data_IF_852453458478
#
_entry.id   IF_852453458478
#
_cell.length_a   1.000
_cell.length_b   1.000
_cell.length_c   1.000
_cell.angle_alpha   90.00
_cell.angle_beta   90.00
_cell.angle_gamma   90.00
#
_symmetry.space_group_name_H-M   'P 1'
#
loop_
_entity.id
_entity.type
_entity.pdbx_description
1 polymer ?
#
# COMPACT_ATOMS: atom_id res chain seq x y z
N UNK A 1 -64.65 24.07 -47.72
CA UNK A 1 -65.37 25.61 -47.12
C UNK A 1 -64.23 26.13 -46.43
N UNK A 2 -63.66 27.37 -46.81
CA UNK A 2 -62.45 27.92 -46.20
C UNK A 2 -61.46 27.26 -46.08
N UNK A 3 -60.27 27.65 -46.69
CA UNK A 3 -59.47 28.78 -46.18
C UNK A 3 -58.11 28.72 -45.24
N UNK A 4 -56.85 29.18 -45.15
CA UNK A 4 -56.29 30.28 -46.26
C UNK A 4 -54.92 29.73 -45.95
N UNK A 5 -54.21 30.47 -46.44
CA UNK A 5 -53.84 31.51 -47.65
C UNK A 5 -52.06 31.45 -47.85
N UNK A 6 -51.30 31.72 -48.63
CA UNK A 6 -50.22 31.47 -49.04
C UNK A 6 -49.24 33.23 -48.90
N UNK A 7 -47.84 33.22 -49.14
CA UNK A 7 -46.87 34.25 -49.51
C UNK A 7 -46.27 33.78 -50.94
N UNK A 8 -45.79 35.33 -51.79
CA UNK A 8 -45.01 34.43 -53.41
C UNK A 8 -43.80 35.24 -53.43
N UNK A 9 -42.53 34.80 -53.50
CA UNK A 9 -41.44 36.04 -53.57
C UNK A 9 -41.23 37.30 -54.11
N UNK A 10 -40.70 38.16 -53.39
CA UNK A 10 -39.91 39.42 -53.84
C UNK A 10 -38.17 39.23 -54.77
N UNK A 11 -38.32 40.31 -55.45
CA UNK A 11 -37.15 40.30 -56.40
C UNK A 11 -35.95 41.15 -56.16
N UNK A 12 -34.30 41.02 -56.53
CA UNK A 12 -33.86 41.88 -56.98
C UNK A 12 -33.58 43.49 -56.66
N UNK A 13 -32.11 43.78 -56.08
CA UNK A 13 -31.76 44.95 -55.84
C UNK A 13 -30.40 44.90 -55.45
N UNK A 14 -29.36 45.59 -56.14
CA UNK A 14 -27.71 45.14 -56.39
C UNK A 14 -26.97 46.76 -55.75
N UNK A 15 -25.90 46.08 -55.63
CA UNK A 15 -24.16 47.21 -55.52
C UNK A 15 -23.88 47.43 -54.46
N UNK A 16 -23.14 47.90 -54.06
CA UNK A 16 -21.69 48.65 -53.96
C UNK A 16 -21.67 48.84 -52.19
N UNK A 17 -20.71 48.06 -51.72
CA UNK A 17 -20.49 48.65 -49.95
C UNK A 17 -18.99 47.59 -49.98
N UNK A 18 -18.17 48.93 -49.56
CA UNK A 18 -16.96 48.80 -49.66
C UNK A 18 -15.92 47.68 -48.63
N UNK A 19 -14.66 47.27 -49.26
CA UNK A 19 -13.68 46.77 -48.31
C UNK A 19 -13.26 46.51 -46.98
N UNK A 20 -13.93 46.62 -45.92
CA UNK A 20 -13.46 47.10 -44.47
C UNK A 20 -12.63 45.72 -44.03
N UNK A 21 -12.76 44.45 -44.07
CA UNK A 21 -11.90 43.52 -43.83
C UNK A 21 -10.78 42.87 -45.02
N UNK A 22 -10.25 43.50 -46.00
CA UNK A 22 -9.26 42.84 -46.19
C UNK A 22 -7.78 43.52 -45.66
N UNK A 23 -7.49 44.42 -45.35
CA UNK A 23 -6.56 44.95 -44.50
C UNK A 23 -6.76 44.27 -43.06
N UNK A 24 -7.29 44.03 -42.21
CA UNK A 24 -6.88 43.44 -41.07
C UNK A 24 -6.43 41.80 -41.18
N UNK A 25 -7.44 41.40 -42.23
CA UNK A 25 -7.06 39.82 -42.65
C UNK A 25 -5.89 40.11 -43.31
N UNK A 26 -4.92 40.64 -44.22
CA UNK A 26 -3.88 40.27 -44.65
C UNK A 26 -3.21 40.82 -43.54
N UNK A 27 -3.05 41.78 -42.30
CA UNK A 27 -2.27 41.75 -41.43
C UNK A 27 -1.74 40.35 -40.47
N UNK A 28 -3.32 39.94 -39.98
CA UNK A 28 -3.73 38.61 -39.61
C UNK A 28 -2.52 37.61 -40.31
N UNK A 29 -2.67 37.49 -41.44
CA UNK A 29 -2.01 36.14 -42.25
C UNK A 29 -0.80 36.35 -42.26
N UNK A 30 0.36 38.08 -42.43
CA UNK A 30 1.52 38.36 -42.38
C UNK A 30 2.59 38.00 -41.10
N UNK A 31 1.30 38.33 -39.53
CA UNK A 31 1.72 38.22 -38.63
C UNK A 31 2.21 36.90 -38.50
N UNK A 32 1.04 35.98 -38.41
CA UNK A 32 1.19 34.17 -38.35
C UNK A 32 2.29 33.79 -39.20
N UNK A 33 2.54 34.13 -40.54
CA UNK A 33 3.58 33.64 -41.39
C UNK A 33 4.81 34.29 -40.45
N UNK A 34 4.87 35.17 -40.19
CA UNK A 34 6.53 35.88 -39.64
C UNK A 34 6.70 34.62 -38.42
N UNK A 35 5.50 34.97 -37.11
CA UNK A 35 5.44 33.57 -36.16
C UNK A 35 5.98 32.19 -36.56
N UNK A 36 5.70 31.89 -37.65
CA UNK A 36 5.58 30.49 -37.66
C UNK A 36 7.08 30.68 -38.25
N UNK A 37 7.44 31.54 -39.36
CA UNK A 37 9.06 31.45 -39.78
C UNK A 37 9.63 31.66 -38.42
N UNK A 38 9.45 33.14 -37.54
CA UNK A 38 10.20 32.48 -36.57
C UNK A 38 10.50 31.59 -35.70
N UNK A 39 9.19 30.39 -35.38
CA UNK A 39 9.79 29.11 -34.57
C UNK A 39 10.27 28.19 -35.34
N UNK A 40 9.89 28.39 -36.62
CA UNK A 40 11.37 27.29 -37.13
C UNK A 40 12.49 27.29 -37.25
N UNK A 41 12.58 28.84 -37.70
CA UNK A 41 14.29 29.50 -37.52
C UNK A 41 14.55 28.99 -35.86
N UNK A 42 14.02 29.28 -34.47
CA UNK A 42 14.51 29.08 -33.27
C UNK A 42 14.66 27.80 -33.07
N UNK A 43 13.83 26.99 -33.57
CA UNK A 43 13.82 25.34 -33.57
C UNK A 43 14.92 24.32 -34.31
N UNK A 44 15.58 25.06 -35.27
CA UNK A 44 16.27 24.28 -36.88
C UNK A 44 17.81 24.69 -35.67
N UNK A 45 17.90 25.87 -35.15
CA UNK A 45 19.16 26.63 -34.29
C UNK A 45 19.61 25.67 -32.96
N UNK A 46 18.73 25.23 -32.82
CA UNK A 46 18.63 24.52 -31.24
C UNK A 46 18.91 23.07 -32.12
N UNK A 47 18.43 22.79 -32.63
CA UNK A 47 18.41 21.01 -33.15
C UNK A 47 19.97 20.70 -33.48
N UNK A 48 20.58 21.83 -34.21
CA UNK A 48 22.22 21.82 -34.65
C UNK A 48 23.08 21.51 -33.51
N UNK A 49 22.34 22.14 -32.52
CA UNK A 49 23.27 22.24 -31.40
C UNK A 49 22.96 20.90 -30.24
N UNK A 50 22.55 20.30 -29.91
CA UNK A 50 21.95 18.99 -29.66
C UNK A 50 23.01 17.98 -30.08
N UNK A 51 22.81 18.03 -31.61
CA UNK A 51 23.61 16.88 -32.45
C UNK A 51 25.35 16.37 -32.27
N UNK A 52 25.84 17.08 -31.09
CA UNK A 52 27.52 17.17 -30.68
C UNK A 52 27.50 16.84 -29.36
N UNK A 53 26.65 16.38 -28.16
CA UNK A 53 26.61 16.01 -27.41
C UNK A 53 27.05 14.76 -27.51
N UNK A 54 28.00 13.91 -26.95
CA UNK A 54 28.80 12.68 -26.70
C UNK A 54 27.66 12.01 -25.99
N UNK A 55 26.50 11.39 -26.34
CA UNK A 55 26.38 10.48 -25.41
C UNK A 55 26.79 9.47 -24.55
N UNK A 56 26.37 10.24 -22.78
CA UNK A 56 26.79 8.66 -22.44
C UNK A 56 26.86 7.48 -22.51
N UNK A 57 27.77 6.68 -22.02
CA UNK A 57 28.28 5.32 -21.62
C UNK A 57 27.18 4.48 -21.36
N UNK A 58 26.08 3.55 -22.08
CA UNK A 58 24.95 3.21 -21.95
C UNK A 58 25.37 2.08 -20.68
N UNK A 59 26.66 2.05 -20.00
CA UNK A 59 27.00 1.26 -18.84
C UNK A 59 26.98 2.12 -17.24
N UNK A 60 26.37 3.46 -17.63
CA UNK A 60 26.30 3.88 -16.44
C UNK A 60 24.63 4.67 -16.19
N UNK A 61 23.49 4.38 -17.25
CA UNK A 61 22.43 4.54 -17.06
C UNK A 61 21.77 4.07 -16.03
N UNK A 62 21.04 4.37 -15.04
CA UNK A 62 19.90 4.08 -14.05
C UNK A 62 18.79 3.16 -14.74
N UNK A 63 18.94 1.79 -14.52
CA UNK A 63 17.26 1.45 -14.93
C UNK A 63 15.72 2.49 -14.65
N UNK A 64 15.74 2.44 -15.77
CA UNK A 64 14.40 3.57 -15.89
C UNK A 64 13.15 2.94 -15.68
N UNK A 65 13.33 1.62 -15.34
CA UNK A 65 12.22 0.74 -15.26
C UNK A 65 12.19 -0.62 -13.90
N UNK A 66 11.03 -0.38 -12.84
CA UNK A 66 11.29 -1.49 -12.02
C UNK A 66 11.86 -2.95 -12.39
N UNK A 67 11.57 -3.45 -13.50
CA UNK A 67 11.68 -4.92 -13.83
C UNK A 67 12.85 -4.77 -14.70
N UNK A 68 13.79 -3.81 -15.11
CA UNK A 68 15.25 -3.83 -15.27
C UNK A 68 15.77 -3.50 -13.70
N UNK A 69 15.23 -2.61 -13.37
CA UNK A 69 16.19 -2.92 -11.81
C UNK A 69 15.57 -3.91 -11.42
N UNK A 70 14.85 -4.92 -10.90
CA UNK A 70 14.67 -6.48 -10.08
C UNK A 70 15.83 -7.42 -11.36
N UNK A 71 15.82 -7.53 -12.68
CA UNK A 71 16.39 -8.32 -13.29
C UNK A 71 18.21 -7.91 -13.27
N UNK A 72 18.22 -6.86 -12.78
CA UNK A 72 19.56 -6.34 -12.70
C UNK A 72 19.87 -7.07 -11.11
N UNK A 73 18.90 -7.12 -10.27
CA UNK A 73 19.47 -6.70 -8.55
C UNK A 73 18.85 -8.56 -8.53
N UNK A 74 18.66 -9.13 -9.09
CA UNK A 74 18.55 -11.06 -9.43
C UNK A 74 19.93 -11.18 -10.03
N UNK A 75 20.49 -10.64 -10.71
CA UNK A 75 21.49 -10.90 -11.17
C UNK A 75 22.79 -9.92 -10.59
N UNK A 76 23.08 -9.29 -9.53
CA UNK A 76 24.13 -8.48 -9.39
C UNK A 76 24.90 -9.66 -8.11
N UNK A 77 25.81 -10.27 -8.57
CA UNK A 77 26.69 -10.56 -7.56
C UNK A 77 27.51 -9.63 -6.79
N UNK A 78 27.54 -9.28 -5.92
CA UNK A 78 28.84 -7.65 -5.77
C UNK A 78 28.00 -6.66 -5.67
N UNK A 79 26.68 -6.44 -5.36
CA UNK A 79 25.69 -5.45 -4.33
C UNK A 79 26.45 -5.19 -2.88
N UNK A 80 26.84 -3.62 -3.01
CA UNK A 80 27.08 -3.52 -0.98
C UNK A 80 25.73 -3.86 0.04
N UNK A 81 26.52 -4.55 0.98
CA UNK A 81 25.37 -5.73 1.51
C UNK A 81 24.38 -4.18 2.00
N UNK A 82 23.05 -4.96 1.99
CA UNK A 82 21.90 -3.88 2.94
C UNK A 82 22.43 -3.44 4.22
N UNK A 83 22.06 -1.87 4.59
CA UNK A 83 22.28 -1.75 6.11
C UNK A 83 21.69 -2.95 6.66
N UNK A 84 22.39 -3.33 8.22
CA UNK A 84 22.47 -4.65 8.75
C UNK A 84 20.90 -4.41 9.58
N UNK A 85 20.53 -3.94 10.13
CA UNK A 85 19.41 -3.56 10.37
C UNK A 85 17.73 -3.69 9.59
N UNK A 86 17.13 -3.81 9.06
CA UNK A 86 16.04 -3.35 7.95
C UNK A 86 15.24 -2.20 8.54
N UNK A 87 14.27 -2.20 7.62
CA UNK A 87 12.92 -1.00 8.09
C UNK A 87 11.74 -1.41 7.79
N UNK A 88 10.97 -1.31 8.06
CA UNK A 88 9.17 -1.86 8.33
C UNK A 88 8.83 -0.62 7.79
N UNK A 89 7.45 -0.92 6.73
CA UNK A 89 6.75 0.29 6.10
C UNK A 89 5.52 -0.08 6.51
N UNK A 90 4.62 0.60 7.59
CA UNK A 90 3.82 0.11 8.34
C UNK A 90 2.38 0.94 7.68
N UNK A 91 1.11 0.22 6.93
CA UNK A 91 -0.13 0.96 6.85
C UNK A 91 -0.62 0.25 8.33
N UNK A 92 -1.31 1.04 9.22
CA UNK A 92 -2.17 1.05 10.05
C UNK A 92 -3.24 1.68 9.86
N UNK A 93 -4.40 0.67 9.31
CA UNK A 93 -6.04 1.40 9.07
C UNK A 93 -7.33 1.10 9.69
N UNK A 94 -8.17 1.91 10.10
CA UNK A 94 -9.10 1.64 11.09
C UNK A 94 -10.47 2.58 11.01
N UNK A 95 -12.07 2.48 11.47
CA UNK A 95 -12.81 2.91 10.74
C UNK A 95 -13.38 3.55 11.99
N UNK A 96 -14.72 4.41 11.67
CA UNK A 96 -15.41 4.95 13.20
C UNK A 96 -15.30 4.62 14.12
N UNK A 97 -14.59 5.07 15.10
CA UNK A 97 -14.50 4.70 16.50
C UNK A 97 -13.62 4.25 16.72
N UNK A 98 -12.50 3.92 16.12
CA UNK A 98 -11.08 3.27 15.78
C UNK A 98 -9.97 3.97 16.43
N UNK A 99 -10.27 5.52 16.35
CA UNK A 99 -9.17 6.78 16.78
C UNK A 99 -8.47 6.46 18.23
N UNK A 100 -9.06 5.30 19.03
CA UNK A 100 -8.75 5.29 20.30
C UNK A 100 -7.29 3.81 20.05
N UNK A 101 -7.95 3.14 19.46
CA UNK A 101 -7.09 2.01 18.69
C UNK A 101 -5.90 1.88 18.03
N UNK A 102 -6.16 2.31 16.95
CA UNK A 102 -4.76 3.22 16.05
C UNK A 102 -4.03 3.87 16.31
N UNK A 103 -4.17 4.70 17.70
CA UNK A 103 -3.26 5.33 19.00
C UNK A 103 -2.48 4.19 19.17
N UNK A 104 -3.20 3.57 19.77
CA UNK A 104 -2.60 2.31 20.96
C UNK A 104 -1.96 1.53 20.24
N UNK A 105 -1.94 0.87 18.89
CA UNK A 105 -1.33 -0.22 18.03
C UNK A 105 0.01 0.67 17.28
N UNK A 106 -0.32 2.14 16.98
CA UNK A 106 1.11 2.61 16.33
C UNK A 106 1.76 2.93 17.55
N UNK A 107 1.53 3.25 18.64
CA UNK A 107 2.67 3.14 20.02
C UNK A 107 3.26 1.49 20.12
N UNK A 108 2.45 0.75 20.39
CA UNK A 108 2.71 -0.32 20.09
C UNK A 108 3.83 -0.98 19.11
N UNK A 109 3.84 -0.52 17.96
CA UNK A 109 4.66 -0.74 16.47
C UNK A 109 5.62 0.17 16.66
N UNK A 110 5.77 1.06 17.23
CA UNK A 110 6.89 2.86 16.85
C UNK A 110 8.25 1.91 17.09
N UNK A 111 8.78 2.50 16.66
CA UNK A 111 10.36 1.97 16.11
C UNK A 111 10.94 3.68 15.30
N UNK A 112 11.68 4.27 15.59
CA UNK A 112 12.47 5.32 14.93
C UNK A 112 12.91 4.71 13.64
N UNK A 113 13.80 3.69 13.12
CA UNK A 113 14.07 3.22 11.80
C UNK A 113 13.10 2.73 11.01
N UNK A 114 11.53 2.90 11.18
CA UNK A 114 10.21 2.48 10.60
C UNK A 114 9.90 3.81 10.11
N UNK A 115 9.05 3.69 8.79
CA UNK A 115 8.30 4.22 8.20
C UNK A 115 6.38 3.87 9.15
N UNK A 116 5.81 4.98 8.91
CA UNK A 116 4.35 4.37 9.11
C UNK A 116 3.20 4.98 8.68
N UNK A 117 2.13 4.96 7.56
CA UNK A 117 0.91 5.54 7.02
C UNK A 117 0.00 5.07 7.93
N UNK A 118 -0.95 5.90 8.63
CA UNK A 118 -2.01 5.77 9.44
C UNK A 118 -3.38 6.46 8.71
N UNK A 119 -4.25 5.59 8.78
CA UNK A 119 -5.51 5.57 7.97
C UNK A 119 -6.96 5.88 9.29
N UNK A 120 -7.81 6.20 9.04
CA UNK A 120 -9.08 6.50 9.28
C UNK A 120 -10.05 6.55 7.86
N UNK A 121 -10.68 5.62 7.41
CA UNK A 121 -11.47 5.79 6.45
C UNK A 121 -12.96 6.95 6.88
N UNK A 122 -13.64 7.05 5.74
CA UNK A 122 -14.91 7.78 5.82
C UNK A 122 -15.81 7.71 6.00
N UNK A 123 -16.04 6.72 6.76
CA UNK A 123 -16.81 6.17 8.42
C UNK A 123 -16.41 6.72 8.82
N UNK A 124 -15.51 7.17 9.60
CA UNK A 124 -14.98 8.09 10.55
C UNK A 124 -15.12 9.61 10.45
N UNK A 125 -16.07 9.84 11.32
CA UNK A 125 -16.52 11.86 11.65
C UNK A 125 -15.09 12.55 10.99
N UNK A 126 -15.07 13.57 11.14
CA UNK A 126 -14.27 14.23 10.24
C UNK A 126 -13.66 15.10 11.70
N UNK A 127 -14.36 15.36 12.59
CA UNK A 127 -13.41 15.13 13.76
C UNK A 127 -12.79 14.06 14.52
N UNK A 128 -12.95 12.92 14.70
CA UNK A 128 -12.13 11.88 14.73
C UNK A 128 -10.72 11.73 14.17
N UNK A 129 -11.32 12.14 12.68
CA UNK A 129 -9.97 11.94 11.49
C UNK A 129 -9.12 13.31 12.08
N UNK A 130 -9.46 14.40 12.81
CA UNK A 130 -8.99 15.62 12.74
C UNK A 130 -7.94 15.15 13.95
N UNK A 131 -8.22 14.88 15.42
CA UNK A 131 -8.08 14.47 16.48
C UNK A 131 -7.16 13.86 16.41
N UNK A 132 -6.71 12.65 15.67
CA UNK A 132 -6.17 11.78 14.97
C UNK A 132 -4.74 11.98 14.86
N UNK A 133 -5.16 13.56 13.43
CA UNK A 133 -4.37 14.22 12.55
C UNK A 133 -3.04 15.21 13.72
N UNK A 134 -4.30 15.57 14.94
CA UNK A 134 -3.56 16.45 15.70
C UNK A 134 -3.08 15.74 16.54
N UNK A 135 -2.91 14.52 17.07
CA UNK A 135 -2.62 14.04 18.57
C UNK A 135 -1.03 13.15 17.79
N UNK A 136 -1.18 12.78 16.86
CA UNK A 136 -0.02 12.45 15.97
C UNK A 136 1.05 13.72 15.71
N UNK A 137 0.50 14.47 15.27
CA UNK A 137 1.39 16.04 14.85
C UNK A 137 2.03 16.61 16.45
N UNK A 138 1.23 16.58 17.39
CA UNK A 138 1.54 17.18 18.78
C UNK A 138 2.68 15.97 19.68
N UNK A 139 2.50 14.56 19.65
CA UNK A 139 3.24 13.77 19.86
C UNK A 139 4.94 14.40 19.83
N UNK A 140 5.46 14.34 21.06
CA UNK A 140 7.24 14.57 20.41
C UNK A 140 7.76 13.91 19.67
N UNK A 141 7.53 12.55 19.75
CA UNK A 141 8.63 11.47 19.63
C UNK A 141 8.06 11.31 17.91
N UNK A 142 6.89 11.43 17.30
CA UNK A 142 6.36 11.19 15.93
C UNK A 142 7.48 12.48 15.35
N UNK A 143 7.14 13.40 16.30
CA UNK A 143 7.61 15.28 15.55
C UNK A 143 9.14 15.34 15.30
N UNK A 144 9.74 14.87 16.39
CA UNK A 144 11.34 14.57 16.13
C UNK A 144 11.25 13.75 14.63
N UNK A 145 10.84 12.49 14.75
CA UNK A 145 11.55 11.61 13.44
C UNK A 145 11.07 11.62 12.22
N UNK A 146 9.62 12.46 12.06
CA UNK A 146 9.06 12.37 11.11
C UNK A 146 8.66 11.77 10.27
N UNK A 147 8.91 10.51 10.81
CA UNK A 147 8.17 9.01 10.77
C UNK A 147 6.95 8.35 10.53
N UNK A 148 6.00 9.18 10.86
CA UNK A 148 4.51 8.95 11.04
C UNK A 148 3.83 9.80 9.94
N UNK A 149 2.98 9.42 8.98
CA UNK A 149 2.00 10.47 7.95
C UNK A 149 0.79 9.74 8.28
N UNK A 150 0.03 10.55 8.97
CA UNK A 150 -1.59 10.30 9.19
C UNK A 150 -1.87 10.73 7.51
N UNK A 151 -3.15 10.01 7.40
CA UNK A 151 -3.96 10.06 5.78
C UNK A 151 -5.08 11.35 5.61
N UNK A 152 -4.82 12.24 5.98
CA UNK A 152 -5.99 13.34 5.94
C UNK A 152 -7.35 13.79 5.02
N UNK A 153 -6.60 13.19 3.67
CA UNK A 153 -7.74 12.66 2.72
C UNK A 153 -8.07 11.30 2.79
N UNK A 154 -9.17 10.86 3.58
CA UNK A 154 -9.70 9.47 4.03
C UNK A 154 -10.16 8.89 2.49
N UNK A 155 -9.65 8.03 2.38
CA UNK A 155 -10.23 6.72 1.84
C UNK A 155 -11.89 6.16 2.09
N UNK A 156 -12.90 5.89 1.33
CA UNK A 156 -14.20 4.81 1.67
C UNK A 156 -13.37 3.47 1.46
N UNK A 157 -13.97 2.84 2.60
CA UNK A 157 -12.61 1.29 2.27
C UNK A 157 -14.49 0.52 2.55
N UNK A 158 -14.65 -0.45 1.78
CA UNK A 158 -15.63 -1.76 1.62
C UNK A 158 -14.60 -3.00 2.23
N UNK A 159 -14.77 -3.24 2.95
CA UNK A 159 -14.06 -4.54 3.47
C UNK A 159 -13.97 -5.79 2.07
N UNK A 160 -15.17 -5.87 1.78
CA UNK A 160 -15.12 -6.82 0.66
C UNK A 160 -15.25 -6.79 -0.87
N UNK A 161 -14.85 -5.04 -1.03
CA UNK A 161 -14.30 -4.60 -2.42
C UNK A 161 -12.98 -4.28 -2.39
N UNK A 162 -12.88 -3.94 -3.71
CA UNK A 162 -11.94 -3.67 -4.20
C UNK A 162 -10.98 -2.13 -3.13
N UNK A 163 -11.86 -1.47 -2.94
CA UNK A 163 -11.46 -0.17 -2.55
C UNK A 163 -10.76 -0.21 -1.26
N UNK A 164 -10.79 -1.51 -0.16
CA UNK A 164 -9.85 -1.88 0.47
C UNK A 164 -8.19 -1.98 -0.28
N UNK A 165 -8.57 -2.80 -1.39
CA UNK A 165 -6.85 -2.38 -2.46
C UNK A 165 -5.96 -1.39 -2.81
N UNK A 166 -7.39 -0.87 -2.83
CA UNK A 166 -7.11 1.04 -3.33
C UNK A 166 -6.09 1.71 -2.38
N UNK A 167 -7.10 1.46 -0.97
CA UNK A 167 -7.01 1.71 0.29
C UNK A 167 -4.91 1.91 0.88
N UNK A 168 -4.80 0.15 0.43
CA UNK A 168 -3.38 -0.68 0.76
C UNK A 168 -2.53 0.53 -0.35
N UNK A 169 -2.77 0.12 -1.52
CA UNK A 169 -2.24 0.75 -2.94
C UNK A 169 -2.07 2.04 -2.32
N UNK A 170 -2.79 3.01 -2.35
CA UNK A 170 -2.41 4.32 -2.01
C UNK A 170 -1.77 4.74 -0.58
N UNK A 171 -1.71 4.09 0.32
CA UNK A 171 -0.84 3.98 1.45
C UNK A 171 0.68 3.45 1.05
N UNK A 172 0.73 2.45 0.52
CA UNK A 172 1.78 2.26 -0.20
C UNK A 172 2.51 3.35 -0.73
N UNK A 173 2.09 3.69 -1.91
CA UNK A 173 2.50 4.99 -2.62
C UNK A 173 2.70 6.18 -2.03
N UNK A 174 2.24 6.48 -1.32
CA UNK A 174 2.68 7.66 -0.06
C UNK A 174 4.36 7.06 0.72
N UNK A 175 4.47 5.60 0.89
CA UNK A 175 5.37 5.70 1.61
C UNK A 175 6.47 5.02 0.59
N UNK A 176 6.59 4.88 -0.73
CA UNK A 176 7.23 5.23 -2.12
C UNK A 176 7.60 6.28 -2.29
N UNK A 177 6.93 7.52 -2.07
CA UNK A 177 7.09 8.55 -2.31
C UNK A 177 7.58 9.70 -1.70
N UNK A 178 7.19 9.59 0.02
CA UNK A 178 7.50 10.19 1.05
C UNK A 178 8.06 9.65 2.12
N UNK A 179 8.55 8.37 1.81
CA UNK A 179 8.97 6.82 2.84
C UNK A 179 10.07 7.17 3.20
N UNK A 180 10.82 7.30 1.78
CA UNK A 180 12.36 7.47 1.60
C UNK A 180 12.56 5.77 1.87
N UNK A 181 13.80 5.22 2.38
CA UNK A 181 14.29 3.77 1.88
C UNK A 181 13.62 2.77 3.50
N UNK A 182 12.87 1.87 2.79
CA UNK A 182 12.14 0.84 3.62
C UNK A 182 12.56 -0.71 2.98
N UNK A 183 12.16 -1.65 3.30
CA UNK A 183 12.70 -3.21 3.03
C UNK A 183 10.88 -4.10 2.69
N UNK A 184 10.41 -3.82 3.75
CA UNK A 184 9.25 -4.67 3.63
C UNK A 184 8.09 -3.49 4.20
N UNK A 185 6.58 -4.00 3.28
CA UNK A 185 5.96 -2.94 3.64
C UNK A 185 4.86 -4.29 4.33
N UNK A 186 4.03 -3.63 5.51
CA UNK A 186 2.99 -4.48 6.20
C UNK A 186 1.32 -3.58 6.54
N UNK A 187 0.93 -4.55 6.20
CA UNK A 187 -0.66 -3.78 6.29
C UNK A 187 -1.44 -4.31 7.64
N UNK A 188 -1.54 -3.93 8.07
CA UNK A 188 -2.65 -3.88 9.70
C UNK A 188 -4.02 -2.74 9.91
N UNK A 189 -4.48 -3.43 10.54
CA UNK A 189 -5.57 -2.72 10.79
C UNK A 189 -6.49 -2.63 12.50
N UNK A 190 -6.92 -1.49 12.61
CA UNK A 190 -7.09 -1.37 13.89
C UNK A 190 -7.36 -2.62 15.29
N UNK A 191 -7.77 -3.75 14.68
CA UNK A 191 -8.00 -5.11 15.28
C UNK A 191 -7.15 -5.67 15.45
N UNK A 192 -5.62 -5.56 14.94
CA UNK A 192 -4.83 -6.31 15.01
C UNK A 192 -3.50 -5.48 15.79
N UNK A 193 -2.86 -6.72 16.62
CA UNK A 193 -1.97 -6.18 17.55
C UNK A 193 -0.58 -6.79 17.76
N UNK A 194 0.76 -6.55 17.70
CA UNK A 194 2.11 -7.21 17.85
C UNK A 194 2.46 -8.32 18.93
N UNK A 195 2.81 -9.49 19.29
CA UNK A 195 2.95 -10.27 20.21
C UNK A 195 4.84 -10.09 20.39
N UNK A 196 5.17 -8.95 19.38
CA UNK A 196 6.98 -9.28 19.55
C UNK A 196 7.21 -7.75 19.77
N UNK A 197 8.42 -7.37 20.31
CA UNK A 197 8.85 -6.00 20.20
C UNK A 197 9.00 -5.94 18.66
N UNK A 198 9.31 -4.25 18.36
CA UNK A 198 9.87 -3.91 17.22
C UNK A 198 11.31 -4.25 17.18
N UNK A 199 12.52 -4.38 18.32
CA UNK A 199 13.62 -5.05 18.53
C UNK A 199 13.53 -6.47 18.09
N UNK A 200 12.77 -6.98 18.43
CA UNK A 200 12.56 -8.67 18.39
C UNK A 200 12.40 -8.96 16.37
N UNK A 201 11.55 -8.02 15.94
CA UNK A 201 10.78 -8.06 14.88
C UNK A 201 12.52 -8.08 13.73
N UNK A 202 12.58 -6.82 14.23
CA UNK A 202 13.63 -6.18 13.09
C UNK A 202 15.23 -7.12 13.53
N UNK A 203 15.35 -7.54 14.55
CA UNK A 203 16.41 -8.52 14.89
C UNK A 203 16.14 -9.90 13.97
N UNK A 204 15.54 -10.89 14.23
CA UNK A 204 15.34 -12.22 13.08
C UNK A 204 15.23 -11.73 11.39
N UNK A 205 14.69 -10.42 11.21
CA UNK A 205 14.80 -9.66 9.78
C UNK A 205 15.76 -9.45 9.45
N UNK A 206 16.84 -9.21 10.60
CA UNK A 206 18.04 -8.62 9.25
C UNK A 206 19.10 -10.32 9.37
N UNK A 207 18.76 -11.29 9.53
CA UNK A 207 19.03 -12.75 9.37
C UNK A 207 18.45 -12.97 8.10
N UNK A 208 17.55 -12.88 7.55
CA UNK A 208 16.58 -13.07 6.60
C UNK A 208 17.03 -12.81 5.34
N UNK A 209 16.36 -13.58 4.27
CA UNK A 209 17.12 -12.95 2.57
C UNK A 209 15.80 -11.76 2.55
N UNK A 210 16.21 -10.73 1.72
CA UNK A 210 15.48 -9.50 1.94
C UNK A 210 14.64 -9.62 0.63
N UNK A 211 14.45 -10.51 -0.20
CA UNK A 211 13.34 -10.97 -1.36
C UNK A 211 12.18 -11.97 -0.37
N UNK A 212 12.34 -11.82 0.20
CA UNK A 212 10.94 -12.92 0.92
C UNK A 212 10.02 -11.86 0.78
N UNK A 213 8.54 -12.42 -0.14
CA UNK A 213 7.03 -12.29 0.78
C UNK A 213 6.20 -13.23 1.31
N UNK A 214 5.92 -12.73 2.72
CA UNK A 214 5.14 -13.24 3.52
C UNK A 214 3.75 -13.29 3.25
N UNK A 215 2.88 -14.01 2.70
CA UNK A 215 1.87 -14.07 1.90
C UNK A 215 0.87 -15.12 2.11
N UNK A 216 -0.20 -15.47 2.65
CA UNK A 216 -0.74 -17.17 2.54
C UNK A 216 -1.20 -17.10 1.03
N UNK A 217 -1.24 -18.34 0.80
CA UNK A 217 -2.14 -17.90 -0.93
C UNK A 217 -2.22 -19.96 -1.43
N UNK A 218 -3.24 -19.54 -1.99
CA UNK A 218 -3.48 -21.40 -2.71
C UNK A 218 -4.43 -20.70 -4.02
N UNK A 219 -4.06 -21.44 -5.40
CA UNK A 219 -4.89 -21.90 -6.31
C UNK A 219 -5.68 -22.37 -6.23
N UNK A 220 -5.74 -23.04 -5.44
CA UNK A 220 -7.27 -24.23 -5.08
C UNK A 220 -8.30 -23.05 -4.81
N UNK A 221 -8.63 -22.30 -5.59
CA UNK A 221 -9.99 -21.39 -5.18
C UNK A 221 -10.93 -22.36 -5.08
N UNK A 222 -11.42 -23.67 -5.64
CA UNK A 222 -12.72 -24.25 -4.82
C UNK A 222 -13.84 -23.44 -5.21
N UNK A 223 -14.73 -23.49 -3.93
CA UNK A 223 -16.11 -22.81 -3.98
C UNK A 223 -16.03 -20.90 -4.10
N UNK A 224 -14.72 -20.80 -3.87
CA UNK A 224 -14.70 -19.47 -4.48
C UNK A 224 -14.77 -19.08 -5.46
N UNK A 225 -14.43 -19.87 -6.78
CA UNK A 225 -14.54 -19.72 -7.77
C UNK A 225 -16.50 -19.10 -8.11
N UNK A 226 -17.25 -20.13 -7.67
CA UNK A 226 -18.24 -20.16 -7.99
C UNK A 226 -18.85 -18.73 -7.27
N UNK A 227 -18.87 -18.30 -5.92
CA UNK A 227 -19.03 -17.85 -4.91
C UNK A 227 -18.69 -16.19 -4.83
N UNK A 228 -16.79 -15.83 -5.37
CA UNK A 228 -15.94 -14.75 -5.70
C UNK A 228 -15.98 -14.46 -7.08
N UNK A 229 -15.51 -15.25 -7.49
CA UNK A 229 -14.63 -14.85 -9.25
C UNK A 229 -15.79 -14.47 -10.37
N UNK A 230 -16.82 -15.65 -10.42
CA UNK A 230 -17.55 -15.43 -11.11
C UNK A 230 -18.65 -14.71 -10.49
N UNK A 231 -19.14 -14.72 -9.86
CA UNK A 231 -20.14 -13.51 -9.46
C UNK A 231 -19.64 -11.99 -9.72
N UNK A 232 -19.94 -10.99 -10.46
CA UNK A 232 -19.21 -9.68 -10.16
C UNK A 232 -20.02 -8.55 -9.50
N UNK A 233 -19.33 -8.01 -8.64
CA UNK A 233 -20.45 -6.87 -7.53
C UNK A 233 -19.84 -5.35 -8.26
N UNK A 234 -20.00 -4.72 -7.71
CA UNK A 234 -20.56 -3.24 -7.60
C UNK A 234 -19.49 -2.87 -5.79
N UNK A 235 -18.54 -2.37 -6.13
CA UNK A 235 -18.59 -1.39 -4.87
C UNK A 235 -19.02 0.18 -4.77
N UNK A 236 -19.93 0.22 -3.37
CA UNK A 236 -20.63 1.57 -3.54
C UNK A 236 -19.73 2.84 -3.57
N UNK A 237 -19.01 2.48 -2.83
CA UNK A 237 -17.48 3.49 -2.29
C UNK A 237 -16.36 4.06 -3.47
N UNK A 238 -16.91 3.34 -4.77
CA UNK A 238 -16.23 3.97 -5.94
C UNK A 238 -17.60 5.20 -6.63
N UNK A 239 -18.24 5.61 -6.28
CA UNK A 239 -18.96 6.71 -6.87
C UNK A 239 -20.28 7.44 -5.52
N UNK A 240 -20.05 6.81 -4.48
CA UNK A 240 -20.78 7.32 -3.16
C UNK A 240 -19.61 7.28 -1.79
N UNK A 241 -20.13 8.84 -1.36
CA UNK A 241 -19.18 9.04 -0.02
C UNK A 241 -19.99 8.20 1.05
N UNK A 242 -21.24 7.61 1.14
CA UNK A 242 -21.87 6.85 1.81
C UNK A 242 -21.48 5.03 1.84
N UNK A 243 -21.41 5.04 3.01
CA UNK A 243 -20.79 3.74 3.14
C UNK A 243 -21.89 2.71 2.83
N UNK A 244 -21.97 1.67 2.13
CA UNK A 244 -22.50 0.38 2.10
C UNK A 244 -21.82 -0.93 1.66
N UNK A 245 -22.73 -2.05 2.41
CA UNK A 245 -21.94 -3.52 1.32
C UNK A 245 -21.91 -3.27 -0.37
N UNK A 246 -21.03 -4.12 -0.86
CA UNK A 246 -21.42 -4.46 -2.33
C UNK A 246 -22.70 -4.68 -2.69
N UNK A 247 -22.97 -4.27 -3.88
CA UNK A 247 -24.21 -4.58 -4.75
C UNK A 247 -23.70 -5.61 -5.79
N UNK A 248 -24.52 -6.71 -5.84
CA UNK A 248 -24.36 -7.78 -6.58
C UNK A 248 -25.08 -7.34 -8.06
N UNK A 249 -24.45 -8.16 -9.18
CA UNK A 249 -25.01 -8.42 -10.40
C UNK A 249 -25.62 -9.67 -10.69
N UNK A 250 -26.34 -9.11 -11.55
CA UNK A 250 -27.47 -10.89 -11.79
C UNK A 250 -26.43 -11.76 -12.96
N UNK A 251 -26.03 -11.17 -13.85
CA UNK A 251 -25.18 -11.71 -14.73
C UNK A 251 -23.71 -12.28 -13.82
N UNK A 252 -23.23 -13.32 -14.79
CA UNK A 252 -21.84 -14.00 -14.19
C UNK A 252 -20.99 -13.73 -15.27
N UNK A 253 -19.81 -13.62 -14.73
CA UNK A 253 -18.57 -13.59 -15.94
C UNK A 253 -17.58 -15.36 -15.81
N UNK A 254 -16.86 -15.36 -16.68
CA UNK A 254 -16.08 -16.64 -16.47
C UNK A 254 -14.70 -16.07 -15.59
N UNK A 255 -14.10 -16.75 -15.14
CA UNK A 255 -12.77 -16.79 -15.02
C UNK A 255 -11.88 -16.22 -15.91
N UNK A 256 -11.04 -15.03 -15.55
CA UNK A 256 -9.63 -14.68 -16.49
C UNK A 256 -8.80 -16.12 -17.44
N UNK A 257 -8.25 -16.32 -18.52
CA UNK A 257 -7.92 -17.18 -19.04
C UNK A 257 -6.32 -16.58 -19.24
N UNK A 258 -5.76 -15.14 -19.13
CA UNK A 258 -5.06 -14.38 -19.18
C UNK A 258 -3.82 -14.94 -17.80
N UNK A 259 -4.39 -15.03 -16.81
CA UNK A 259 -3.83 -15.10 -15.59
C UNK A 259 -4.40 -16.62 -14.46
N UNK A 260 -3.66 -16.92 -13.72
CA UNK A 260 -3.92 -17.96 -12.81
C UNK A 260 -5.14 -16.95 -11.55
N UNK A 261 -5.41 -17.24 -11.25
CA UNK A 261 -6.71 -17.08 -9.69
C UNK A 261 -5.95 -17.29 -8.57
N UNK A 262 -5.29 -16.53 -7.97
CA UNK A 262 -5.44 -16.51 -6.17
C UNK A 262 -5.78 -16.24 -5.27
N UNK A 263 -5.67 -16.85 -4.22
CA UNK A 263 -6.78 -16.54 -3.06
C UNK A 263 -5.94 -16.96 -1.48
N UNK A 264 -5.95 -15.80 -0.49
CA UNK A 264 -5.47 -16.49 0.37
C UNK A 264 -5.85 -15.20 1.41
N UNK A 265 -4.96 -14.93 2.75
CA UNK A 265 -5.19 -13.97 3.98
C UNK A 265 -4.99 -12.49 3.34
N UNK A 266 -5.60 -11.68 3.61
CA UNK A 266 -5.93 -10.00 3.51
C UNK A 266 -4.16 -9.38 4.16
N UNK A 267 -3.85 -9.99 5.00
CA UNK A 267 -2.68 -9.51 5.54
C UNK A 267 -1.09 -9.88 5.36
N UNK A 268 -0.38 -9.21 5.26
CA UNK A 268 1.12 -9.68 4.44
C UNK A 268 1.83 -8.91 4.95
N UNK A 269 3.36 -9.58 4.69
CA UNK A 269 4.61 -8.51 4.63
C UNK A 269 5.56 -8.41 3.06
N UNK A 270 5.32 -7.46 2.43
CA UNK A 270 5.18 -7.53 0.85
C UNK A 270 6.90 -6.32 1.03
N UNK A 271 8.02 -7.05 -0.07
CA UNK A 271 8.71 -6.53 -0.43
C UNK A 271 8.68 -5.56 -1.14
N UNK A 272 9.48 -4.49 -0.67
CA UNK A 272 9.65 -2.79 -1.41
C UNK A 272 9.74 -3.13 -3.05
N UNK A 273 10.59 -4.15 -3.04
CA UNK A 273 10.83 -4.61 -4.70
C UNK A 273 8.99 -4.54 -5.50
N UNK A 274 8.16 -5.86 -4.57
CA UNK A 274 6.92 -6.42 -4.99
C UNK A 274 6.05 -4.85 -5.25
N UNK A 275 6.17 -3.92 -4.14
CA UNK A 275 5.36 -2.97 -3.99
C UNK A 275 5.13 -1.88 -5.03
N UNK A 276 6.79 -1.62 -5.37
CA UNK A 276 7.08 -0.90 -6.38
C UNK A 276 6.76 -1.50 -7.49
N UNK A 277 7.00 -2.91 -7.93
CA UNK A 277 6.53 -3.52 -9.23
C UNK A 277 5.13 -3.44 -9.47
N UNK A 278 3.99 -2.99 -7.98
CA UNK A 278 2.40 -3.14 -8.18
C UNK A 278 2.30 -1.51 -8.46
N UNK A 279 3.31 -0.56 -8.60
CA UNK A 279 2.67 0.73 -8.38
C UNK A 279 3.55 1.41 -9.93
N UNK A 280 4.72 0.82 -9.74
CA UNK A 280 5.49 2.10 -10.58
C UNK A 280 6.19 0.97 -11.63
N UNK A 281 5.83 -0.52 -11.74
CA UNK A 281 5.73 -1.30 -13.11
C UNK A 281 5.78 -1.05 -14.34
N UNK A 282 6.26 -0.98 -15.86
CA UNK A 282 5.68 -0.91 -16.91
C UNK A 282 5.07 -1.94 -17.32
N UNK A 283 4.93 -3.44 -17.21
CA UNK A 283 4.05 -4.39 -16.95
C UNK A 283 2.93 -3.97 -16.63
N UNK A 284 1.62 -4.74 -17.69
CA UNK A 284 0.54 -4.23 -17.48
C UNK A 284 -0.69 -5.37 -16.65
N UNK A 285 0.12 -6.49 -15.91
CA UNK A 285 -0.23 -7.57 -14.84
C UNK A 285 -0.69 -6.76 -14.01
N UNK A 286 -0.20 -5.69 -13.06
CA UNK A 286 -0.78 -5.52 -12.12
C UNK A 286 -2.07 -4.60 -12.20
N UNK A 287 -2.12 -3.94 -13.20
CA UNK A 287 -3.03 -2.95 -14.16
C UNK A 287 -4.54 -3.45 -14.33
N UNK A 288 -4.37 -4.67 -14.84
CA UNK A 288 -4.85 -5.85 -15.64
C UNK A 288 -5.35 -6.21 -14.56
N UNK A 289 -4.81 -6.85 -13.48
CA UNK A 289 -5.32 -7.73 -12.37
C UNK A 289 -6.27 -6.67 -11.38
N UNK A 290 -5.69 -5.48 -11.45
CA UNK A 290 -6.54 -4.39 -10.72
C UNK A 290 -7.80 -4.14 -11.29
N UNK A 291 -7.93 -3.91 -12.44
CA UNK A 291 -9.45 -4.05 -13.54
C UNK A 291 -10.19 -5.28 -12.77
N UNK A 292 -9.40 -6.37 -13.23
CA UNK A 292 -10.46 -7.63 -12.69
C UNK A 292 -11.01 -7.39 -11.53
N UNK A 293 -10.04 -7.29 -10.60
CA UNK A 293 -10.51 -7.41 -8.95
C UNK A 293 -11.55 -6.28 -8.87
N UNK A 294 -11.40 -5.10 -9.34
CA UNK A 294 -12.73 -3.71 -8.84
C UNK A 294 -13.95 -4.60 -8.85
N UNK A 295 -14.11 -6.19 -9.58
CA UNK A 295 -15.49 -6.64 -9.69
C UNK A 295 -15.47 -8.12 -9.34
N UNK A 296 -14.19 -8.43 -8.27
CA UNK A 296 -14.27 -9.49 -7.55
C UNK A 296 -14.16 -9.52 -6.06
N UNK A 297 -15.21 -10.20 -5.57
CA UNK A 297 -16.02 -10.03 -3.96
C UNK A 297 -14.65 -10.78 -3.29
N UNK A 298 -14.52 -9.82 -2.37
CA UNK A 298 -13.60 -10.30 -1.10
C UNK A 298 -12.14 -9.56 -1.84
N UNK A 299 -11.95 -8.71 -2.66
CA UNK A 299 -10.63 -8.07 -3.41
C UNK A 299 -9.16 -8.33 -2.65
N UNK A 300 -9.19 -7.82 -1.47
CA UNK A 300 -7.79 -7.82 -0.60
C UNK A 300 -7.54 -9.04 -0.51
N UNK A 301 -8.26 -10.43 -0.80
CA UNK A 301 -7.42 -11.97 -0.47
C UNK A 301 -7.33 -12.27 -1.57
N UNK A 302 -6.96 -11.71 -2.53
CA UNK A 302 -6.72 -12.01 -4.01
C UNK A 302 -6.25 -10.96 -5.03
N UNK A 303 -6.00 -10.16 -4.56
CA UNK A 303 -5.54 -8.93 -5.47
C UNK A 303 -3.84 -9.29 -5.83
N UNK A 304 -2.95 -9.07 -4.65
CA UNK A 304 -1.73 -9.36 -4.46
C UNK A 304 -1.45 -10.50 -4.92
N UNK A 305 -2.22 -11.96 -4.54
CA UNK A 305 -2.11 -12.97 -4.45
C UNK A 305 -1.89 -13.46 -6.09
N UNK A 306 -2.89 -12.70 -6.83
CA UNK A 306 -2.65 -13.08 -8.48
C UNK A 306 -1.45 -12.25 -8.90
N UNK A 307 -1.07 -11.18 -8.34
CA UNK A 307 0.31 -10.46 -8.97
C UNK A 307 1.04 -11.37 -8.51
N UNK A 308 1.58 -11.62 -7.35
CA UNK A 308 3.04 -12.02 -7.01
C UNK A 308 3.28 -13.27 -7.78
N UNK A 309 1.76 -14.03 -8.36
CA UNK A 309 2.58 -15.60 -8.31
C UNK A 309 2.15 -15.75 -10.04
N UNK A 310 1.55 -14.48 -10.33
CA UNK A 310 2.07 -14.04 -12.09
C UNK A 310 2.96 -14.17 -12.51
N UNK A 311 4.12 -13.44 -12.03
CA UNK A 311 5.64 -12.79 -12.09
C UNK A 311 6.27 -13.62 -11.86
N UNK A 312 6.97 -13.95 -12.73
CA UNK A 312 8.31 -15.01 -13.09
C UNK A 312 9.58 -14.46 -12.16
N UNK A 313 9.59 -13.41 -12.00
CA UNK A 313 10.62 -12.53 -11.22
C UNK A 313 10.42 -12.66 -9.57
N UNK A 314 8.70 -12.72 -9.12
CA UNK A 314 8.61 -12.87 -7.75
C UNK A 314 7.97 -14.24 -7.16
N UNK A 315 7.28 -15.10 -8.06
CA UNK A 315 6.99 -16.63 -7.56
C UNK A 315 7.38 -16.99 -7.03
N UNK A 316 8.52 -17.69 -7.00
CA UNK A 316 9.73 -17.94 -5.80
C UNK A 316 10.06 -17.16 -4.80
N UNK A 317 9.41 -16.54 -4.34
CA UNK A 317 9.88 -15.24 -3.13
C UNK A 317 8.96 -15.48 -2.15
N UNK A 318 7.74 -16.27 -2.28
CA UNK A 318 6.54 -15.81 -1.59
C UNK A 318 6.73 -17.31 -0.21
N UNK A 319 6.73 -16.83 0.81
CA UNK A 319 6.36 -17.49 2.11
C UNK A 319 4.88 -17.95 2.53
N UNK A 320 4.51 -18.95 2.18
CA UNK A 320 3.23 -19.25 2.27
C UNK A 320 2.42 -19.03 3.94
N UNK A 321 2.37 -18.01 4.42
CA UNK A 321 2.06 -17.53 5.59
C UNK A 321 1.68 -16.13 6.13
N UNK A 322 0.72 -15.86 6.61
CA UNK A 322 0.58 -14.22 6.55
C UNK A 322 1.46 -13.53 7.75
N UNK A 323 1.85 -14.59 8.68
CA UNK A 323 2.19 -13.80 9.74
C UNK A 323 1.35 -13.18 11.13
N UNK A 324 0.07 -13.98 11.20
CA UNK A 324 -0.85 -13.77 11.86
C UNK A 324 -0.96 -14.87 12.70
N UNK A 325 -1.63 -14.87 14.00
CA UNK A 325 -2.81 -16.00 14.40
C UNK A 325 -3.55 -15.51 14.33
N UNK A 326 -4.94 -16.24 14.02
CA UNK A 326 -6.13 -15.84 14.56
C UNK A 326 -6.90 -17.04 14.31
N UNK A 327 -7.91 -16.98 15.39
CA UNK A 327 -8.75 -17.49 15.66
C UNK A 327 -9.76 -17.80 14.58
N UNK A 328 -10.31 -18.80 14.64
CA UNK A 328 -11.53 -19.19 12.84
C UNK A 328 -12.06 -20.43 13.95
N UNK A 329 -13.74 -19.80 13.26
CA UNK A 329 -14.65 -21.06 13.11
C UNK A 329 -14.56 -22.10 11.96
N UNK A 330 -14.44 -23.25 12.43
CA UNK A 330 -14.72 -24.52 11.25
C UNK A 330 -15.70 -25.12 11.27
N UNK A 331 -16.12 -24.80 9.92
CA UNK A 331 -15.40 -23.91 8.75
C UNK A 331 -15.40 -22.36 9.06
N UNK A 332 -14.82 -21.78 8.16
CA UNK A 332 -14.39 -20.41 8.96
C UNK A 332 -15.87 -19.35 8.37
N UNK A 333 -16.11 -18.68 9.38
CA UNK A 333 -17.11 -17.87 8.72
C UNK A 333 -16.34 -16.07 8.06
N UNK A 334 -17.16 -15.53 7.79
CA UNK A 334 -17.00 -13.82 7.06
C UNK A 334 -15.36 -13.25 8.47
N UNK A 335 -15.76 -13.39 9.27
CA UNK A 335 -14.70 -12.83 10.20
C UNK A 335 -14.27 -13.56 11.51
N UNK A 336 -13.17 -13.76 11.56
CA UNK A 336 -12.94 -14.37 13.24
C UNK A 336 -13.33 -14.11 14.05
N UNK A 337 -13.22 -15.10 15.30
CA UNK A 337 -13.55 -14.65 16.38
C UNK A 337 -12.45 -13.40 17.47
N UNK A 338 -13.20 -12.25 18.09
CA UNK A 338 -13.09 -11.71 18.85
C UNK A 338 -11.80 -12.54 19.57
N UNK A 339 -10.68 -12.17 20.04
CA UNK A 339 -9.33 -12.79 20.77
C UNK A 339 -9.30 -12.28 22.74
N UNK A 340 -9.67 -12.92 22.99
CA UNK A 340 -9.77 -12.50 24.91
C UNK A 340 -8.49 -13.30 25.68
N UNK A 341 -8.49 -12.83 26.84
CA UNK A 341 -7.36 -13.47 27.56
C UNK A 341 -6.90 -15.03 27.31
N UNK A 342 -8.27 -15.57 27.18
CA UNK A 342 -8.68 -17.12 27.06
C UNK A 342 -7.47 -18.06 25.74
N UNK A 343 -7.61 -16.76 24.93
CA UNK A 343 -6.40 -16.97 23.60
C UNK A 343 -5.42 -16.95 23.87
N UNK A 344 -5.02 -16.07 25.38
CA UNK A 344 -3.60 -15.73 25.30
C UNK A 344 -2.50 -16.72 24.78
N UNK A 345 -2.42 -18.01 25.83
CA UNK A 345 -1.18 -18.85 25.73
C UNK A 345 -1.37 -19.60 24.04
N UNK A 346 -2.65 -19.82 23.56
CA UNK A 346 -2.44 -19.65 22.18
C UNK A 346 -1.68 -19.37 21.35
N UNK A 347 -2.13 -17.61 21.79
CA UNK A 347 -1.43 -16.38 20.37
C UNK A 347 0.23 -16.93 20.73
N UNK A 348 0.85 -17.09 22.04
CA UNK A 348 2.26 -17.22 22.42
C UNK A 348 2.71 -18.55 21.96
N UNK A 349 1.87 -19.34 21.95
CA UNK A 349 2.29 -20.50 21.65
C UNK A 349 2.47 -20.74 19.75
N UNK A 350 1.92 -19.73 18.98
CA UNK A 350 1.90 -19.76 17.97
C UNK A 350 3.10 -19.19 17.27
N UNK A 351 3.99 -18.76 18.00
CA UNK A 351 4.72 -18.05 17.87
C UNK A 351 5.13 -16.79 16.63
N UNK A 352 3.94 -16.48 16.07
CA UNK A 352 3.39 -15.41 15.13
C UNK A 352 4.19 -13.52 15.87
N UNK A 353 3.95 -13.18 14.88
CA UNK A 353 4.21 -11.61 15.22
C UNK A 353 3.68 -10.96 15.43
N UNK A 354 2.03 -10.96 15.23
CA UNK A 354 0.95 -10.29 15.15
C UNK A 354 -0.39 -11.11 15.66
N UNK A 355 -1.66 -10.76 16.20
CA UNK A 355 -2.77 -11.91 16.21
C UNK A 355 -3.81 -10.50 15.51
N UNK A 356 -4.83 -11.68 15.50
CA UNK A 356 -6.48 -10.46 15.20
C UNK A 356 -7.49 -11.74 15.26
N UNK A 357 -8.80 -11.25 15.32
CA UNK A 357 -9.07 -9.43 16.01
C UNK A 357 -9.14 -9.51 17.63
N UNK A 358 -8.91 -8.37 18.21
CA UNK A 358 -9.09 -7.29 19.19
C UNK A 358 -10.48 -7.01 19.04
N UNK A 359 -11.06 -6.93 20.39
CA UNK A 359 -12.37 -5.93 21.15
C UNK A 359 -11.40 -4.59 21.20
N UNK A 360 -12.24 -3.41 21.15
CA UNK A 360 -11.98 -2.14 21.81
C UNK A 360 -11.70 -2.18 22.95
N UNK A 361 -10.47 -1.82 22.98
CA UNK A 361 -10.23 -1.45 25.08
C UNK A 361 -10.07 -2.69 25.99
N UNK A 362 -9.93 -3.93 24.81
CA UNK A 362 -9.73 -5.69 25.40
C UNK A 362 -8.85 -5.91 26.77
N UNK A 363 -9.15 -6.79 27.78
CA UNK A 363 -7.90 -6.29 28.71
C UNK A 363 -7.09 -7.38 27.86
N UNK A 364 -7.04 -8.43 27.08
CA UNK A 364 -5.84 -8.99 26.11
C UNK A 364 -4.92 -8.21 26.13
N UNK A 365 -5.57 -6.85 25.44
CA UNK A 365 -4.37 -6.30 24.77
C UNK A 365 -3.47 -5.58 25.90
N UNK A 366 -3.39 -5.35 27.60
CA UNK A 366 -3.12 -4.58 28.71
C UNK A 366 -2.30 -6.07 28.77
N UNK A 367 -2.76 -7.19 28.94
CA UNK A 367 -1.67 -8.68 29.41
C UNK A 367 -0.81 -8.85 27.76
N UNK A 368 -1.25 -8.37 27.04
CA UNK A 368 -0.07 -8.26 25.60
C UNK A 368 1.06 -7.32 25.87
N UNK A 369 0.95 -5.92 26.33
CA UNK A 369 1.23 -5.18 26.73
C UNK A 369 2.55 -5.19 27.80
N UNK A 370 1.45 -5.74 28.57
CA UNK A 370 2.85 -6.57 29.84
C UNK A 370 3.83 -7.43 29.84
N UNK A 371 3.20 -8.32 29.21
CA UNK A 371 3.96 -9.72 29.18
C UNK A 371 5.07 -9.63 28.26
N UNK A 372 4.30 -9.40 27.26
CA UNK A 372 5.50 -9.54 25.57
C UNK A 372 6.17 -8.42 24.86
N UNK A 373 5.60 -7.21 25.50
CA UNK A 373 6.10 -6.03 24.89
C UNK A 373 6.36 -4.79 26.21
N UNK A 374 6.56 -5.52 27.40
CA UNK A 374 6.91 -4.91 28.41
C UNK A 374 6.67 -3.04 28.33
N UNK A 375 5.63 -2.64 28.18
CA UNK A 375 5.18 -1.25 27.80
C UNK A 375 3.92 -1.36 28.77
N UNK A 376 4.40 0.42 29.19
CA UNK A 376 2.74 1.01 30.10
C UNK A 376 1.59 1.53 29.47
N UNK A 377 1.00 1.31 29.90
CA UNK A 377 -0.27 2.67 29.41
C UNK A 377 -0.13 3.63 28.42
N UNK A 378 -0.99 3.68 27.45
CA UNK A 378 -0.07 5.21 26.55
C UNK A 378 1.45 5.12 26.37
N UNK A 379 2.52 4.49 26.81
CA UNK A 379 3.73 4.40 26.36
C UNK A 379 3.67 3.86 25.16
N UNK A 380 5.10 3.90 24.96
CA UNK A 380 5.89 3.27 23.87
C UNK A 380 6.83 1.93 23.79
N UNK A 381 6.80 1.10 23.45
CA UNK A 381 7.32 0.13 23.70
C UNK A 381 9.09 0.04 23.76
N UNK A 382 9.26 -0.43 24.99
CA UNK A 382 10.67 -0.15 25.40
C UNK A 382 11.37 -1.22 24.29
N UNK A 383 12.65 -0.44 23.59
CA UNK A 383 13.93 -1.04 22.75
C UNK A 383 15.13 -0.34 23.34
N UNK A 384 16.12 -0.78 22.17
CA UNK A 384 17.54 -0.09 22.33
C UNK A 384 17.82 1.15 22.26
N UNK A 385 16.82 1.89 20.87
CA UNK A 385 16.30 3.11 21.16
C UNK A 385 15.48 4.10 21.91
N UNK A 386 15.05 2.86 23.08
CA UNK A 386 14.32 4.05 24.11
C UNK A 386 15.16 4.37 25.70
N UNK A 387 16.32 3.16 25.67
CA UNK A 387 16.99 3.66 26.62
C UNK A 387 18.04 4.79 26.75
N UNK A 388 17.88 5.51 25.40
CA UNK A 388 18.21 7.00 25.68
C UNK A 388 17.59 7.84 25.65
N UNK A 389 15.85 7.53 26.39
CA UNK A 389 15.35 8.82 26.96
C UNK A 389 15.26 8.82 28.25
N UNK A 390 16.46 8.40 28.72
CA UNK A 390 16.81 8.94 30.20
C UNK A 390 17.47 10.45 30.28
N UNK A 391 16.35 11.63 30.25
CA UNK A 391 17.30 12.69 30.10
C UNK A 391 18.15 13.29 31.04
N UNK A 392 19.82 13.50 30.91
CA UNK A 392 20.49 13.80 31.83
C UNK A 392 20.16 15.07 32.86
N UNK A 393 19.44 15.98 31.98
CA UNK A 393 18.97 17.38 32.19
C UNK A 393 17.36 17.20 32.48
N UNK A 394 16.38 17.55 33.66
CA UNK A 394 15.04 18.00 33.59
C UNK A 394 14.97 19.03 32.25
N UNK A 395 14.01 18.57 31.57
CA UNK A 395 13.53 19.37 30.67
C UNK A 395 14.55 19.38 29.33
N UNK A 396 15.61 18.64 28.98
CA UNK A 396 16.49 18.60 28.09
C UNK A 396 15.51 18.07 26.79
N UNK A 397 16.24 18.36 25.81
CA UNK A 397 15.63 17.71 24.52
C UNK A 397 16.47 15.93 24.11
N UNK A 398 15.24 15.20 24.11
CA UNK A 398 15.32 13.57 24.26
C UNK A 398 17.10 13.16 22.94
N UNK A 399 18.15 12.53 23.65
CA UNK A 399 18.80 12.01 22.77
C UNK A 399 18.67 10.49 22.25
N UNK A 400 18.98 9.99 21.10
CA UNK A 400 19.03 8.65 20.22
C UNK A 400 20.07 8.66 19.57
N UNK A 401 21.20 8.32 20.19
CA UNK A 401 22.97 7.63 19.35
C UNK A 401 22.55 7.09 18.50
N UNK A 402 22.09 5.96 18.41
CA UNK A 402 21.74 5.11 17.02
C UNK A 402 20.82 3.94 17.10
N UNK A 403 19.48 4.75 15.83
CA UNK A 403 18.85 4.18 16.04
C UNK A 403 18.81 2.41 15.17
N UNK A 404 19.81 1.84 15.07
CA UNK A 404 20.07 0.54 14.69
C UNK A 404 20.54 -0.77 15.81
N UNK A 405 20.40 0.09 17.76
CA UNK A 405 21.41 -0.75 18.31
C UNK A 405 19.55 -1.41 18.88
N UNK A 406 19.80 -2.60 18.40
CA UNK A 406 18.50 -3.49 19.10
C UNK A 406 18.94 -4.47 20.02
N UNK A 407 17.73 -4.42 20.73
CA UNK A 407 17.88 -5.07 22.21
C UNK A 407 16.67 -6.20 22.01
N UNK A 408 16.87 -7.29 21.34
CA UNK A 408 16.18 -8.32 20.91
C UNK A 408 15.68 -8.88 22.39
N UNK A 409 14.50 -9.47 22.77
CA UNK A 409 13.75 -10.83 24.03
C UNK A 409 13.45 -11.59 23.31
N UNK A 410 12.40 -12.28 24.22
CA UNK A 410 12.23 -13.69 23.79
C UNK A 410 11.26 -13.89 23.10
N UNK A 411 10.91 -12.57 22.18
CA UNK A 411 9.88 -12.86 20.96
C UNK A 411 10.47 -12.85 19.90
N UNK A 412 12.21 -12.62 20.07
CA UNK A 412 12.89 -12.90 18.83
C UNK A 412 13.10 -14.55 18.71
N UNK A 413 13.01 -15.36 20.00
CA UNK A 413 13.44 -16.27 19.46
C UNK A 413 12.34 -17.03 19.41
N UNK A 414 10.49 -16.93 19.95
CA UNK A 414 9.30 -17.45 19.06
C UNK A 414 9.46 -17.06 17.70
N UNK A 415 9.96 -15.68 17.06
CA UNK A 415 9.92 -15.42 15.61
C UNK A 415 10.72 -16.59 14.80
N UNK A 416 11.83 -16.21 15.20
CA UNK A 416 12.92 -17.05 14.68
C UNK A 416 12.45 -19.02 14.43
N UNK A 417 11.75 -18.98 15.51
CA UNK A 417 11.48 -20.63 15.92
C UNK A 417 10.40 -20.57 14.25
N UNK A 418 9.56 -19.84 14.21
CA UNK A 418 8.43 -19.47 13.49
C UNK A 418 8.70 -19.58 12.02
N UNK A 419 9.82 -18.32 11.46
CA UNK A 419 10.22 -18.15 10.17
C UNK A 419 11.72 -19.35 9.93
N UNK A 420 12.12 -19.98 10.58
CA UNK A 420 12.96 -20.91 10.62
C UNK A 420 12.09 -22.12 9.85
N UNK A 421 10.46 -22.66 11.15
CA UNK A 421 10.46 -23.68 10.27
C UNK A 421 9.36 -23.26 9.24
N UNK A 422 9.17 -21.97 8.68
CA UNK A 422 8.59 -22.01 7.38
C UNK A 422 9.88 -22.22 6.36
N UNK A 423 10.94 -21.50 6.35
CA UNK A 423 12.15 -21.67 5.22
C UNK A 423 13.01 -22.68 5.18
N UNK A 424 12.61 -23.24 6.29
CA UNK A 424 13.49 -24.74 6.31
C UNK A 424 12.12 -25.82 6.41
N UNK A 425 10.72 -25.43 6.08
CA UNK A 425 10.27 -26.56 5.60
C UNK A 425 10.27 -27.32 4.11
N UNK A 426 10.42 -29.05 4.35
CA UNK A 426 10.21 -29.96 3.15
C UNK A 426 9.38 -29.31 2.08
N UNK A 427 10.29 -29.50 0.79
CA UNK A 427 9.20 -28.91 -0.35
C UNK A 427 8.92 -27.52 -0.27
N UNK A 428 9.99 -26.81 0.60
CA UNK A 428 9.76 -24.99 0.92
C UNK A 428 9.48 -24.66 -1.04
N UNK A 429 10.45 -24.52 -1.88
CA UNK A 429 10.73 -24.18 -3.04
C UNK A 429 9.23 -24.80 -4.08
N UNK A 430 8.66 -25.88 -3.28
CA UNK A 430 7.35 -26.35 -4.37
C UNK A 430 6.46 -25.55 -3.39
N UNK A 431 6.29 -24.84 -2.40
CA UNK A 431 5.31 -24.14 -1.64
C UNK A 431 5.08 -22.72 -2.44
N UNK A 432 5.89 -22.27 -3.61
CA UNK A 432 5.63 -21.43 -4.28
C UNK A 432 4.69 -21.18 -5.07
N UNK A 433 3.71 -20.12 -4.95
CA UNK A 433 2.63 -20.33 -5.74
C UNK A 433 1.84 -21.67 -6.65
N UNK A 434 1.81 -22.70 -5.20
CA UNK A 434 0.64 -23.69 -5.48
C UNK A 434 -1.04 -23.45 -6.06
#
# INVERSE_FOLDING_TARGET
MLEAKPPSPGSGGGAAGHRRWAAPLLASVLLSSLLISASLFFSSSRALLLSFSPLPSAASAEPLFVEAKLRQQMRAEGRPPPPPVPRIAYLISGSAGDGKALRRTLRALYHPANRYVVHLDLEAPATERAELAAAVRADPVYARFGNVRVVTRANLVTYRGPTMVANTLHAAAILLREGGDWDWFINLSASDYPLVTQDDLLHVLSELPRQLNFIEHTSDIGWKEYQRAKPVIIDPGLYSQQKSDVFWITEKRSVPTAFKLFTGSAWMMLTHQFIEYCIWGWDNLPRTVLMYYANFLSSPEGYFHTVICNVPEFRNTTVNHDLHFISWDNPPKQHPHYLTVEDYDSMVNSNAPFARKFGREDPVLDKIDQDLLGRQPDGFVPGGWTDQMNSTVKGGPFTVERVQDLRPGPGADRLKKLITGLITQEGFDDKHCL
#
